data_IF_260245879140
#
_entry.id   IF_260245879140
#
_cell.length_a   1.000
_cell.length_b   1.000
_cell.length_c   1.000
_cell.angle_alpha   90.00
_cell.angle_beta   90.00
_cell.angle_gamma   90.00
#
_symmetry.space_group_name_H-M   'P 1'
#
loop_
_entity.id
_entity.type
_entity.pdbx_description
1 polymer ?
#
# COMPACT_ATOMS: atom_id res chain seq x y z
N UNK A 1 -7.02 -6.20 -45.78
CA UNK A 1 -7.51 -5.45 -43.93
C UNK A 1 -7.67 -6.47 -42.76
N UNK A 2 -8.49 -7.29 -43.43
CA UNK A 2 -9.31 -8.11 -42.01
C UNK A 2 -7.72 -8.40 -41.11
N UNK A 3 -6.77 -9.21 -41.41
CA UNK A 3 -5.91 -9.39 -40.67
C UNK A 3 -5.13 -8.44 -40.13
N UNK A 4 -4.65 -7.04 -40.38
CA UNK A 4 -4.26 -5.87 -39.89
C UNK A 4 -5.48 -5.80 -38.28
N UNK A 5 -6.63 -5.54 -38.52
CA UNK A 5 -7.59 -5.53 -37.58
C UNK A 5 -7.02 -6.71 -36.53
N UNK A 6 -7.24 -7.75 -36.51
CA UNK A 6 -7.53 -9.02 -35.71
C UNK A 6 -5.78 -8.80 -34.48
N UNK A 7 -4.63 -8.46 -35.75
CA UNK A 7 -3.54 -8.10 -35.04
C UNK A 7 -3.63 -7.27 -33.74
N UNK A 8 -4.20 -5.91 -33.81
CA UNK A 8 -4.33 -5.02 -33.87
C UNK A 8 -5.49 -5.31 -32.42
N UNK A 9 -6.49 -6.14 -32.87
CA UNK A 9 -7.33 -6.69 -31.44
C UNK A 9 -6.17 -7.21 -30.08
N UNK A 10 -5.76 -8.61 -31.31
CA UNK A 10 -4.75 -9.26 -30.40
C UNK A 10 -3.82 -8.27 -29.48
N UNK A 11 -2.77 -7.40 -29.91
CA UNK A 11 -2.22 -6.83 -29.44
C UNK A 11 -2.51 -5.71 -28.05
N UNK A 12 -3.85 -5.16 -28.81
CA UNK A 12 -5.10 -4.54 -27.67
C UNK A 12 -5.07 -5.83 -26.42
N UNK A 13 -5.60 -6.83 -26.31
CA UNK A 13 -5.81 -8.04 -25.66
C UNK A 13 -4.45 -8.01 -25.16
N UNK A 14 -3.65 -8.43 -25.58
CA UNK A 14 -2.17 -8.37 -25.02
C UNK A 14 -1.89 -7.88 -23.91
N UNK A 15 -1.70 -6.59 -24.42
CA UNK A 15 -1.45 -5.11 -23.74
C UNK A 15 -2.33 -4.56 -22.36
N UNK A 16 -3.76 -5.23 -22.36
CA UNK A 16 -4.43 -5.32 -21.51
C UNK A 16 -3.53 -6.41 -20.43
N UNK A 17 -4.01 -7.52 -21.08
CA UNK A 17 -3.56 -8.60 -20.36
C UNK A 17 -2.24 -8.41 -19.50
N UNK A 18 -1.29 -8.14 -20.05
CA UNK A 18 0.33 -7.60 -19.46
C UNK A 18 -0.37 -6.46 -18.43
N UNK A 19 -0.95 -5.46 -18.42
CA UNK A 19 -1.17 -4.86 -17.16
C UNK A 19 -1.84 -5.47 -15.78
N UNK A 20 -2.54 -6.48 -16.40
CA UNK A 20 -3.24 -7.31 -15.02
C UNK A 20 -2.04 -8.06 -14.23
N UNK A 21 -1.10 -7.54 -14.18
CA UNK A 21 -0.07 -8.22 -13.33
C UNK A 21 -0.33 -8.03 -11.89
N UNK A 22 -0.71 -9.36 -11.07
CA UNK A 22 -1.27 -9.17 -9.99
C UNK A 22 -0.42 -8.16 -8.98
N UNK A 23 -0.82 -7.39 -7.91
CA UNK A 23 0.10 -6.59 -7.31
C UNK A 23 0.75 -7.53 -5.91
N UNK A 24 0.82 -8.47 -6.50
CA UNK A 24 1.85 -9.25 -5.69
C UNK A 24 3.38 -8.75 -5.43
N UNK A 25 3.65 -8.40 -4.07
CA UNK A 25 5.26 -7.81 -3.89
C UNK A 25 6.11 -8.59 -2.58
N UNK A 26 7.12 -8.91 -3.23
CA UNK A 26 7.81 -10.71 -2.06
C UNK A 26 8.77 -9.58 -1.31
N UNK A 27 9.11 -8.33 -2.08
CA UNK A 27 10.28 -7.35 -0.79
C UNK A 27 10.25 -7.32 0.37
N UNK A 28 11.00 -7.76 1.58
CA UNK A 28 10.53 -7.43 2.82
C UNK A 28 10.21 -6.33 3.36
N UNK A 29 10.05 -5.07 2.21
CA UNK A 29 9.64 -3.53 2.38
C UNK A 29 8.16 -3.87 1.83
N UNK A 30 7.38 -4.85 1.89
CA UNK A 30 5.96 -4.31 0.79
C UNK A 30 4.94 -3.91 2.16
N UNK A 31 5.18 -4.44 3.53
CA UNK A 31 3.99 -3.81 4.38
C UNK A 31 4.30 -2.21 4.51
N UNK A 32 5.73 -2.25 4.44
CA UNK A 32 5.79 -0.02 4.39
C UNK A 32 5.57 0.17 3.13
N UNK A 33 5.90 -0.11 1.84
CA UNK A 33 4.92 0.25 0.75
C UNK A 33 3.53 0.39 0.91
N UNK A 34 2.85 -1.03 1.46
CA UNK A 34 1.35 -0.83 1.19
C UNK A 34 0.73 0.39 3.43
N UNK A 35 2.03 0.85 3.58
CA UNK A 35 1.67 1.64 4.94
C UNK A 35 2.32 3.27 4.58
N UNK A 36 2.89 3.27 3.60
CA UNK A 36 3.16 4.65 2.38
C UNK A 36 2.09 4.89 1.42
N UNK A 37 1.36 3.93 1.25
CA UNK A 37 0.10 4.01 -0.10
C UNK A 37 -1.04 4.34 1.32
N UNK A 38 -1.52 3.78 2.35
CA UNK A 38 -2.35 4.25 3.38
C UNK A 38 -1.88 5.77 3.48
N UNK A 39 -0.98 5.88 4.44
CA UNK A 39 -0.58 7.21 4.28
C UNK A 39 -0.59 8.46 3.73
N UNK A 40 -0.16 8.43 2.34
CA UNK A 40 -0.43 9.07 1.03
C UNK A 40 -2.06 9.29 1.06
N UNK A 41 -3.10 7.97 1.00
CA UNK A 41 -4.12 8.08 0.96
C UNK A 41 -4.99 9.00 1.60
N UNK A 42 -4.79 8.88 3.62
CA UNK A 42 -4.90 9.35 4.56
C UNK A 42 -4.63 11.17 3.97
N UNK A 43 -3.52 11.87 3.19
CA UNK A 43 -3.05 13.02 3.55
C UNK A 43 -4.23 13.62 2.01
N UNK A 44 -4.05 12.85 1.04
CA UNK A 44 -5.66 13.30 -0.08
C UNK A 44 -6.80 13.37 0.49
N UNK A 45 -7.33 12.74 1.49
CA UNK A 45 -8.55 12.03 1.79
C UNK A 45 -9.20 13.63 2.70
N UNK A 46 -8.22 13.13 3.97
CA UNK A 46 -8.53 14.76 5.01
C UNK A 46 -7.20 15.56 5.11
N UNK A 47 -6.00 15.97 4.58
CA UNK A 47 -5.24 16.71 4.36
C UNK A 47 -4.02 16.83 5.48
N UNK A 48 -3.43 17.69 5.27
CA UNK A 48 -2.08 17.79 6.25
C UNK A 48 -2.68 17.71 7.81
N UNK A 49 -3.55 18.24 8.37
CA UNK A 49 -3.83 18.52 9.65
C UNK A 49 -4.89 17.70 10.42
N UNK A 50 -4.90 16.84 9.71
CA UNK A 50 -5.52 15.54 10.24
C UNK A 50 -4.81 14.41 10.36
N UNK A 51 -4.06 14.50 9.61
CA UNK A 51 -2.62 13.20 9.13
C UNK A 51 -1.41 14.12 10.73
N UNK A 52 -1.09 15.23 10.85
CA UNK A 52 -0.45 15.77 11.45
C UNK A 52 -0.66 15.28 13.27
N UNK A 53 -1.90 15.24 13.39
CA UNK A 53 -2.69 15.38 14.43
C UNK A 53 -2.45 14.00 14.85
N UNK A 54 -2.97 12.86 14.23
CA UNK A 54 -2.91 11.15 14.09
C UNK A 54 -1.89 11.16 14.57
N UNK A 55 -0.57 11.86 13.87
CA UNK A 55 1.00 11.83 14.43
C UNK A 55 1.30 12.08 15.71
N UNK A 56 0.77 13.18 15.88
CA UNK A 56 1.41 13.89 17.31
C UNK A 56 0.56 13.09 18.31
N UNK A 57 -0.70 12.87 17.72
CA UNK A 57 -1.19 11.93 18.77
C UNK A 57 -0.60 10.07 18.91
N UNK A 58 0.21 9.98 18.55
CA UNK A 58 0.63 8.89 18.32
C UNK A 58 -0.52 7.63 17.78
N UNK A 59 -1.46 7.91 16.90
CA UNK A 59 -2.33 7.36 17.18
C UNK A 59 -1.71 6.10 15.56
N UNK A 60 -2.20 4.99 16.08
CA UNK A 60 -1.56 3.52 14.81
C UNK A 60 -2.81 2.74 14.76
N UNK A 61 -2.84 2.58 13.83
CA UNK A 61 -3.87 1.47 13.14
C UNK A 61 -3.68 0.62 12.01
N UNK A 62 -4.17 -0.68 12.21
CA UNK A 62 -4.22 -1.44 11.38
C UNK A 62 -5.30 -2.06 11.00
N UNK A 63 -5.27 -2.40 9.35
CA UNK A 63 -6.63 -2.86 8.69
C UNK A 63 -6.70 -4.40 7.90
N UNK A 64 -7.43 -5.32 7.90
CA UNK A 64 -7.38 -6.54 7.54
C UNK A 64 -8.24 -6.26 6.35
N UNK A 65 -7.80 -6.34 5.45
CA UNK A 65 -8.80 -6.10 4.08
C UNK A 65 -8.96 -7.72 3.33
N UNK A 66 -9.82 -7.86 2.74
CA UNK A 66 -10.11 -8.46 1.27
C UNK A 66 -10.04 -7.59 0.11
N UNK A 67 -9.13 -7.86 -0.58
CA UNK A 67 -8.88 -7.43 -1.90
C UNK A 67 -8.78 -8.07 -2.99
N UNK A 68 -8.89 -7.66 -4.63
CA UNK A 68 -8.86 -8.25 -5.50
C UNK A 68 -7.46 -8.62 -5.77
N UNK A 69 -7.00 -9.38 -7.40
CA UNK A 69 -5.77 -9.81 -8.07
C UNK A 69 -4.98 -8.42 -8.53
N UNK A 70 -5.85 -7.00 -8.50
CA UNK A 70 -5.09 -5.77 -8.58
C UNK A 70 -4.66 -5.43 -7.11
N UNK A 71 -5.23 -5.69 -6.28
CA UNK A 71 -5.27 -5.06 -4.80
C UNK A 71 -6.00 -3.86 -4.57
N UNK A 72 -6.87 -3.62 -5.13
CA UNK A 72 -8.14 -2.66 -4.64
C UNK A 72 -9.03 -3.62 -3.15
N UNK A 73 -9.63 -3.01 -2.87
CA UNK A 73 -10.71 -3.09 -1.46
C UNK A 73 -11.77 -3.88 -1.72
N UNK A 74 -12.33 -4.93 -1.76
CA UNK A 74 -13.80 -5.87 -2.45
C UNK A 74 -14.44 -5.71 -0.73
N UNK A 75 -12.99 -5.86 0.38
CA UNK A 75 -14.42 -6.16 1.38
C UNK A 75 -13.30 -5.49 2.84
N UNK A 76 -13.32 -5.57 4.07
CA UNK A 76 -13.42 -4.83 4.94
C UNK A 76 -13.82 -5.69 5.91
N UNK A 77 -13.00 -6.08 6.82
CA UNK A 77 -13.13 -7.05 7.91
C UNK A 77 -12.71 -6.74 9.49
N UNK A 78 -11.95 -5.58 9.50
CA UNK A 78 -11.56 -5.21 10.91
C UNK A 78 -10.15 -3.63 10.92
N UNK A 79 -10.73 -2.77 11.64
CA UNK A 79 -9.28 -2.39 11.97
C UNK A 79 -9.09 -2.54 13.25
N UNK A 80 -7.52 -2.61 14.10
CA UNK A 80 -6.81 -2.65 15.00
C UNK A 80 -6.60 -1.34 15.12
N UNK A 81 -6.88 -0.70 16.31
CA UNK A 81 -6.19 0.88 16.53
C UNK A 81 -5.82 0.62 18.15
N UNK A 82 -4.44 1.55 18.11
CA UNK A 82 -3.77 2.05 19.57
C UNK A 82 -4.52 2.59 20.33
N UNK A 83 -5.73 3.45 19.66
CA UNK A 83 -6.71 4.71 19.77
C UNK A 83 -7.37 4.80 19.38
N UNK A 84 -8.39 4.29 20.40
CA UNK A 84 -10.08 3.95 19.22
C UNK A 84 -10.22 5.62 18.05
N UNK A 85 -10.82 4.68 17.22
CA UNK A 85 -11.23 5.91 15.71
C UNK A 85 -12.37 5.27 15.87
N UNK A 86 -13.59 6.84 15.72
CA UNK A 86 -14.82 6.45 15.43
C UNK A 86 -15.18 5.64 14.46
N UNK A 87 -16.34 4.67 14.62
CA UNK A 87 -16.97 4.07 13.50
C UNK A 87 -17.42 4.59 12.01
N UNK A 88 -17.98 5.73 12.33
CA UNK A 88 -17.95 7.13 11.13
C UNK A 88 -16.68 7.20 10.04
N UNK A 89 -15.51 7.74 10.86
CA UNK A 89 -14.12 7.77 10.75
C UNK A 89 -13.78 6.32 9.56
N UNK A 90 -13.70 5.20 10.65
CA UNK A 90 -13.39 4.01 9.59
C UNK A 90 -14.23 3.59 8.58
N UNK A 91 -15.26 3.94 8.19
CA UNK A 91 -16.34 3.71 7.17
C UNK A 91 -15.63 4.68 6.49
N UNK A 92 -15.44 5.95 6.77
CA UNK A 92 -15.23 7.05 6.16
C UNK A 92 -13.76 6.53 5.29
N UNK A 93 -12.79 6.43 5.84
CA UNK A 93 -11.69 6.12 5.05
C UNK A 93 -11.69 4.21 4.19
N UNK A 94 -12.50 3.88 4.86
CA UNK A 94 -12.63 2.80 4.04
C UNK A 94 -13.84 3.09 2.31
N UNK A 95 -14.65 3.71 2.60
CA UNK A 95 -15.26 4.60 1.65
C UNK A 95 -14.26 4.85 0.48
N UNK A 96 -13.70 5.77 1.20
CA UNK A 96 -12.65 6.04 0.59
C UNK A 96 -11.33 5.82 -0.37
N UNK A 97 -11.32 4.61 -0.24
CA UNK A 97 -9.95 3.98 -0.46
C UNK A 97 -10.45 2.62 -1.69
N UNK A 98 -12.29 2.65 -1.46
CA UNK A 98 -12.87 1.89 -2.34
C UNK A 98 -12.83 2.74 -3.53
N UNK A 99 -13.99 3.84 -3.17
CA UNK A 99 -14.37 4.81 -4.43
C UNK A 99 -13.03 5.36 -5.39
N UNK A 100 -12.13 5.40 -4.84
CA UNK A 100 -10.66 5.47 -5.60
C UNK A 100 -9.38 4.87 -6.26
N UNK A 101 -10.14 3.59 -5.86
CA UNK A 101 -9.36 2.40 -6.06
C UNK A 101 -7.64 2.65 -5.79
N UNK A 102 -7.96 2.79 -4.65
CA UNK A 102 -6.34 2.79 -4.18
C UNK A 102 -6.21 1.62 -3.98
N UNK A 103 -5.28 1.04 -4.80
CA UNK A 103 -4.28 -0.07 -4.78
C UNK A 103 -3.35 -0.71 -3.76
N UNK A 104 -3.30 -2.02 -2.95
CA UNK A 104 -2.08 -1.83 -2.51
C UNK A 104 -2.02 -3.49 -2.86
N UNK A 105 0.04 -3.62 -2.19
CA UNK A 105 0.61 -4.80 -2.41
C UNK A 105 0.08 -5.75 -1.70
N UNK A 106 0.00 -6.87 -2.21
CA UNK A 106 -0.27 -8.31 -1.44
C UNK A 106 0.72 -9.09 -1.44
N UNK A 107 1.83 -9.08 -0.33
CA UNK A 107 2.39 -9.12 0.73
C UNK A 107 3.11 -10.09 1.09
N UNK A 108 3.69 -11.42 0.48
CA UNK A 108 4.45 -12.41 0.51
C UNK A 108 5.69 -12.19 0.89
N UNK A 109 5.84 -13.45 2.22
CA UNK A 109 7.19 -13.85 1.89
C UNK A 109 8.10 -14.45 1.36
N UNK A 110 9.88 -14.02 0.69
CA UNK A 110 10.04 -14.59 -0.31
C UNK A 110 10.71 -15.93 0.65
N UNK A 111 10.02 -17.19 -0.25
CA UNK A 111 10.57 -19.05 0.06
C UNK A 111 11.96 -18.80 -0.01
N UNK A 112 12.27 -19.61 0.88
CA UNK A 112 13.60 -19.86 1.05
C UNK A 112 14.66 -20.91 -0.08
N UNK A 113 15.59 -20.18 -0.35
CA UNK A 113 16.14 -20.97 -2.04
C UNK A 113 15.64 -20.43 -2.79
N UNK A 114 14.97 -19.97 -2.95
CA UNK A 114 14.27 -19.45 -4.79
C UNK A 114 14.75 -17.89 -4.58
N UNK A 115 15.18 -17.22 -6.07
CA UNK A 115 15.31 -16.23 -6.34
C UNK A 115 13.56 -15.38 -6.48
N UNK A 116 13.79 -13.65 -6.96
CA UNK A 116 12.50 -13.35 -6.82
C UNK A 116 11.63 -13.61 -7.64
N UNK A 117 12.21 -13.97 -9.02
CA UNK A 117 11.01 -14.56 -10.10
C UNK A 117 10.20 -15.86 -9.98
N UNK A 118 11.30 -16.63 -9.26
CA UNK A 118 10.48 -18.13 -9.28
C UNK A 118 9.93 -18.04 -7.96
N UNK A 119 10.09 -17.00 -7.16
CA UNK A 119 9.41 -17.05 -6.15
C UNK A 119 7.78 -16.78 -6.00
N UNK A 120 8.00 -15.69 -6.89
CA UNK A 120 6.93 -14.63 -7.92
C UNK A 120 5.92 -16.09 -8.66
N UNK A 121 6.37 -16.78 -9.19
CA UNK A 121 6.21 -17.62 -9.92
C UNK A 121 5.42 -18.75 -9.43
N UNK A 122 5.73 -19.14 -8.27
CA UNK A 122 5.31 -20.15 -7.38
C UNK A 122 3.94 -19.30 -6.32
N UNK A 123 4.18 -18.11 -5.81
CA UNK A 123 2.98 -17.52 -5.09
C UNK A 123 1.90 -17.49 -6.35
N UNK A 124 2.22 -16.57 -7.69
CA UNK A 124 1.18 -16.53 -8.43
C UNK A 124 0.53 -17.75 -8.66
N UNK A 125 0.50 -19.14 -8.45
CA UNK A 125 0.82 -20.65 -8.97
C UNK A 125 -0.13 -20.85 -7.99
N UNK A 126 0.30 -20.90 -6.97
CA UNK A 126 -0.21 -21.06 -5.85
C UNK A 126 -1.66 -19.95 -5.42
N UNK A 127 -2.06 -18.76 -5.69
CA UNK A 127 -2.99 -18.00 -5.84
C UNK A 127 -3.97 -18.07 -6.97
N UNK A 128 -3.68 -17.87 -7.75
CA UNK A 128 -4.59 -18.02 -9.03
C UNK A 128 -5.02 -19.25 -9.57
N UNK A 129 -4.29 -21.02 -9.50
CA UNK A 129 -4.68 -21.84 -9.82
C UNK A 129 -6.14 -22.36 -9.29
N UNK A 130 -6.49 -21.89 -7.86
CA UNK A 130 -8.12 -22.00 -7.52
C UNK A 130 -8.91 -21.57 -7.95
N UNK A 131 -8.79 -20.55 -8.49
CA UNK A 131 -9.95 -19.44 -8.37
C UNK A 131 -10.25 -18.57 -7.45
N UNK A 132 -9.22 -18.85 -6.63
CA UNK A 132 -9.11 -17.26 -5.28
C UNK A 132 -8.86 -16.07 -6.47
N UNK A 133 -10.56 -15.15 -6.48
CA UNK A 133 -10.37 -13.93 -6.62
C UNK A 133 -10.05 -12.83 -5.71
N UNK A 134 -9.59 -13.68 -4.33
CA UNK A 134 -9.49 -12.19 -3.48
C UNK A 134 -8.23 -13.15 -2.15
N UNK A 135 -7.77 -11.89 -1.96
CA UNK A 135 -6.79 -11.82 -1.09
C UNK A 135 -6.85 -10.99 0.40
N UNK A 136 -6.39 -11.82 1.32
CA UNK A 136 -6.42 -11.21 2.81
C UNK A 136 -4.81 -10.45 3.04
N UNK A 137 -5.02 -9.00 3.11
CA UNK A 137 -3.87 -8.52 3.40
C UNK A 137 -4.11 -7.52 4.70
N UNK A 138 -3.18 -7.04 5.07
CA UNK A 138 -2.66 -6.13 6.60
C UNK A 138 -2.07 -4.91 5.70
N UNK A 139 -2.65 -3.67 6.06
CA UNK A 139 -2.56 -2.46 5.75
C UNK A 139 -2.42 -0.99 7.17
N UNK A 140 -1.63 -0.94 7.42
CA UNK A 140 -1.69 -0.19 8.79
C UNK A 140 -0.72 1.74 8.12
N UNK A 141 -1.56 2.29 9.08
CA UNK A 141 -0.48 3.52 9.35
C UNK A 141 -0.03 3.85 11.01
N UNK A 142 0.94 5.03 10.89
CA UNK A 142 2.02 4.62 10.17
C UNK A 142 2.79 4.02 10.17
N UNK A 143 2.44 2.24 10.94
CA UNK A 143 3.58 1.52 11.17
C UNK A 143 4.95 1.78 11.36
N UNK A 144 5.93 1.39 10.70
CA UNK A 144 7.16 1.13 11.19
C UNK A 144 7.75 1.99 10.15
N UNK A 145 6.78 2.84 9.59
CA UNK A 145 7.55 4.44 8.76
C UNK A 145 7.80 5.60 9.33
N UNK A 146 7.63 5.15 11.30
CA UNK A 146 8.25 6.34 11.99
C UNK A 146 9.13 5.75 12.72
N UNK A 147 9.78 4.91 12.58
CA UNK A 147 10.92 3.91 13.46
C UNK A 147 12.21 4.86 13.50
N UNK A 148 12.18 5.52 12.78
CA UNK A 148 13.64 6.43 12.67
C UNK A 148 13.58 7.59 13.20
N UNK A 149 11.97 8.43 13.26
CA UNK A 149 12.08 9.71 13.20
C UNK A 149 12.82 10.42 14.48
N UNK A 150 12.34 9.75 15.99
CA UNK A 150 13.43 10.22 17.02
C UNK A 150 14.71 10.54 16.79
N UNK A 151 15.64 9.73 15.44
CA UNK A 151 16.71 10.24 15.37
C UNK A 151 16.78 11.12 14.32
N UNK A 152 16.29 11.08 13.24
CA UNK A 152 16.06 11.86 12.32
C UNK A 152 15.56 13.72 12.51
N UNK A 153 15.26 13.71 13.98
CA UNK A 153 14.28 14.70 14.02
C UNK A 153 15.65 15.43 15.09
N UNK A 154 16.40 14.71 16.13
CA UNK A 154 17.49 14.95 16.78
C UNK A 154 18.60 15.81 15.82
N UNK A 155 18.76 14.88 14.65
CA UNK A 155 19.93 15.45 14.04
C UNK A 155 19.39 16.55 12.97
N UNK A 156 17.89 16.89 13.19
CA UNK A 156 17.24 18.18 12.45
C UNK A 156 17.59 19.41 13.76
N UNK A 157 17.32 18.91 14.74
CA UNK A 157 17.90 19.85 15.75
C UNK A 157 19.59 20.07 16.04
N UNK A 158 19.88 20.02 15.85
CA UNK A 158 21.87 19.80 15.39
C UNK A 158 21.81 20.53 14.37
N UNK A 159 21.06 20.43 13.36
CA UNK A 159 21.42 21.85 12.48
C UNK A 159 20.48 22.82 12.15
N UNK A 160 20.06 23.19 13.73
CA UNK A 160 18.90 24.25 13.67
C UNK A 160 17.65 24.43 13.27
N UNK A 161 17.10 23.34 12.91
CA UNK A 161 15.56 23.03 12.30
C UNK A 161 14.89 22.50 12.95
N UNK A 162 13.79 22.52 13.08
CA UNK A 162 12.55 21.58 13.48
C UNK A 162 11.97 21.04 12.36
N UNK A 163 11.68 19.47 12.84
CA UNK A 163 11.43 18.22 12.08
C UNK A 163 9.85 17.48 12.51
N UNK A 164 8.58 18.35 11.90
CA UNK A 164 8.01 17.43 12.41
C UNK A 164 7.66 16.65 12.17
N UNK A 165 6.56 15.18 12.70
CA UNK A 165 6.08 14.01 12.25
C UNK A 165 5.65 13.93 10.72
N UNK A 166 4.82 15.00 10.04
CA UNK A 166 4.36 15.33 9.20
C UNK A 166 5.42 15.40 7.94
N UNK A 167 6.34 16.27 8.01
CA UNK A 167 7.60 16.09 7.53
C UNK A 167 8.51 15.12 7.36
N UNK A 168 8.38 14.73 8.04
CA UNK A 168 9.31 13.00 8.23
C UNK A 168 8.24 12.15 7.55
N UNK A 169 6.97 12.14 7.84
CA UNK A 169 6.48 11.03 7.25
C UNK A 169 5.96 11.31 5.02
N UNK A 170 6.06 12.65 5.28
CA UNK A 170 6.45 12.74 3.72
C UNK A 170 7.69 12.93 3.14
N UNK A 171 8.46 13.24 3.89
CA UNK A 171 9.81 12.75 3.10
C UNK A 171 9.94 11.18 2.49
N UNK A 172 9.64 10.18 3.46
CA UNK A 172 9.42 8.96 3.35
C UNK A 172 8.89 8.74 2.23
N UNK A 173 7.51 9.00 1.81
CA UNK A 173 6.25 8.89 1.02
C UNK A 173 7.05 9.41 -0.09
N UNK A 174 7.65 10.53 0.18
CA UNK A 174 8.88 10.56 -1.49
C UNK A 174 9.48 10.05 -1.77
N UNK A 175 10.35 9.36 -0.82
CA UNK A 175 11.21 8.36 -1.33
C UNK A 175 11.04 7.35 -1.73
N UNK A 176 9.86 6.91 -1.18
CA UNK A 176 9.07 5.56 -2.02
C UNK A 176 8.32 5.81 -3.63
N UNK A 177 7.70 6.90 -3.77
CA UNK A 177 7.41 7.17 -4.87
C UNK A 177 9.01 7.52 -5.94
N UNK A 178 9.89 8.04 -6.08
CA UNK A 178 11.23 8.33 -6.30
C UNK A 178 11.39 7.03 -6.74
N UNK A 179 11.49 5.76 -6.10
CA UNK A 179 11.96 4.77 -6.51
C UNK A 179 11.31 3.89 -7.23
N UNK A 180 9.86 4.21 -7.58
CA UNK A 180 9.31 3.92 -8.59
C UNK A 180 8.87 4.28 -9.65
N UNK A 181 9.80 5.28 -10.65
CA UNK A 181 10.00 5.82 -11.72
C UNK A 181 11.29 5.19 -12.06
#
# INVERSE_FOLDING_TARGET
MVNKVILALVLFFVSCMLQAQASINVDRCCLRKNAVTLSQALIDFKGKEFVSNLLNDNVSFSMICAVDSSGIIIDFKRIRSNKELSKELEQEIISYLKVNHVSFYICYEKPLGLNKEESLALIKRGLFTEGRLTHIINIGFPEDLMSSYAYERDKAKEEGKCLSKYEYLTTIINQYKSQSE
#
